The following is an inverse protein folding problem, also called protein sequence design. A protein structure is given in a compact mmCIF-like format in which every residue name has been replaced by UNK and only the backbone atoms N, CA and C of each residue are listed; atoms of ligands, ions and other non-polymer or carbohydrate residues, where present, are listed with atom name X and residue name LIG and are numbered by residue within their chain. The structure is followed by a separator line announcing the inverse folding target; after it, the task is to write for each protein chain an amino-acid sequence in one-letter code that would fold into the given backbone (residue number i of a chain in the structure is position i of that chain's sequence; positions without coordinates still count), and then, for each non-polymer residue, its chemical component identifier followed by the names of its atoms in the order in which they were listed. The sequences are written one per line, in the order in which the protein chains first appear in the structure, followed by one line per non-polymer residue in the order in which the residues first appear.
data_IF_149737635689
#
_entry.id   IF_149737635689
#
_cell.length_a   1.000
_cell.length_b   1.000
_cell.length_c   1.000
_cell.angle_alpha   90.00
_cell.angle_beta   90.00
_cell.angle_gamma   90.00
#
_symmetry.space_group_name_H-M   'P 1'
#
loop_
_entity.id
_entity.type
_entity.pdbx_description
1 polymer ?
#
# COMPACT_ATOMS: atom_id res chain seq x y z
N UNK A 1 -23.72 -37.58 1.10
CA UNK A 1 -22.98 -36.84 0.73
C UNK A 1 -21.77 -37.05 2.10
N UNK A 2 -20.58 -37.52 2.01
CA UNK A 2 -19.60 -37.62 2.95
C UNK A 2 -18.65 -36.38 2.63
N UNK A 3 -19.13 -35.06 3.26
CA UNK A 3 -17.83 -34.14 3.33
C UNK A 3 -16.66 -34.52 4.07
N UNK A 4 -15.61 -34.82 2.73
CA UNK A 4 -14.37 -34.56 3.44
C UNK A 4 -13.75 -33.25 4.23
N UNK A 5 -13.29 -33.33 5.10
CA UNK A 5 -12.93 -32.29 6.21
C UNK A 5 -11.52 -32.01 5.38
N UNK A 6 -11.67 -31.55 4.44
CA UNK A 6 -10.50 -30.56 4.18
C UNK A 6 -9.24 -30.10 4.99
N UNK A 7 -8.01 -30.26 4.86
CA UNK A 7 -7.12 -30.02 5.36
C UNK A 7 -6.70 -28.25 4.94
N UNK A 8 -7.24 -27.21 6.07
CA UNK A 8 -7.07 -26.22 5.47
C UNK A 8 -5.61 -25.61 5.33
N UNK A 9 -5.00 -26.22 4.20
CA UNK A 9 -4.22 -25.47 3.59
C UNK A 9 -4.48 -24.39 2.06
N UNK A 10 -3.93 -23.68 2.18
CA UNK A 10 -3.97 -22.70 1.01
C UNK A 10 -4.19 -23.78 -0.21
N UNK A 11 -3.13 -24.18 -0.69
CA UNK A 11 -3.00 -24.60 -1.93
C UNK A 11 -3.85 -25.88 -1.87
N UNK A 12 -4.49 -26.37 -0.42
CA UNK A 12 -5.30 -27.92 -1.21
C UNK A 12 -6.81 -27.01 -1.18
N UNK A 13 -6.87 -25.86 -0.74
CA UNK A 13 -8.42 -25.40 -0.85
C UNK A 13 -8.88 -25.10 -2.32
N UNK A 14 -7.14 -24.71 -2.93
CA UNK A 14 -7.75 -24.19 -4.27
C UNK A 14 -7.43 -25.26 -5.78
N UNK A 15 -6.93 -26.18 -4.64
CA UNK A 15 -6.70 -27.93 -5.89
C UNK A 15 -8.26 -27.86 -5.76
N UNK A 16 -8.98 -28.20 -4.54
CA UNK A 16 -9.99 -28.52 -4.24
C UNK A 16 -11.10 -27.69 -4.92
N UNK A 17 -10.81 -26.35 -5.58
CA UNK A 17 -11.76 -25.26 -5.71
C UNK A 17 -11.58 -25.83 -7.45
N UNK A 18 -9.95 -26.43 -7.93
CA UNK A 18 -9.94 -26.50 -9.29
C UNK A 18 -10.76 -27.68 -9.36
N UNK A 19 -10.59 -28.84 -8.80
CA UNK A 19 -11.33 -29.71 -9.07
C UNK A 19 -13.34 -29.95 -9.15
N UNK A 20 -13.35 -29.17 -8.14
CA UNK A 20 -14.94 -28.70 -8.46
C UNK A 20 -15.30 -28.13 -9.31
N UNK A 21 -14.76 -26.88 -9.85
CA UNK A 21 -14.35 -26.49 -11.55
C UNK A 21 -14.60 -27.78 -12.65
N UNK A 22 -13.79 -28.66 -12.70
CA UNK A 22 -13.96 -29.69 -13.58
C UNK A 22 -15.20 -30.29 -13.34
N UNK A 23 -15.48 -30.56 -12.22
CA UNK A 23 -16.60 -31.45 -12.23
C UNK A 23 -17.72 -30.63 -12.78
N UNK A 24 -17.71 -29.18 -12.62
CA UNK A 24 -18.88 -28.57 -12.94
C UNK A 24 -18.62 -28.60 -14.78
N UNK A 25 -17.79 -28.78 -15.21
CA UNK A 25 -17.03 -28.45 -16.50
C UNK A 25 -17.29 -29.25 -17.13
N UNK A 26 -17.22 -30.64 -16.55
CA UNK A 26 -17.23 -31.60 -18.04
C UNK A 26 -18.54 -31.51 -18.55
N UNK A 27 -18.53 -32.43 -19.48
CA UNK A 27 -19.08 -32.07 -20.45
C UNK A 27 -19.60 -31.18 -21.62
N UNK A 28 -19.14 -29.99 -20.65
CA UNK A 28 -19.96 -28.71 -21.45
C UNK A 28 -18.53 -28.35 -22.56
N UNK A 29 -19.40 -27.46 -23.44
CA UNK A 29 -18.21 -26.79 -24.39
C UNK A 29 -18.90 -24.86 -24.44
N UNK A 30 -17.95 -23.87 -24.77
CA UNK A 30 -17.98 -22.93 -25.25
C UNK A 30 -18.97 -22.78 -26.58
N UNK A 31 -19.06 -21.64 -26.84
CA UNK A 31 -20.48 -21.16 -28.14
C UNK A 31 -20.05 -21.66 -29.29
N UNK A 32 -18.18 -22.14 -29.20
CA UNK A 32 -17.70 -22.67 -30.75
C UNK A 32 -17.43 -23.27 -30.55
N UNK A 33 -17.60 -24.32 -29.72
CA UNK A 33 -17.48 -25.63 -29.43
C UNK A 33 -16.14 -26.41 -28.59
N UNK A 34 -15.55 -25.53 -28.09
CA UNK A 34 -14.32 -25.58 -27.83
C UNK A 34 -14.54 -26.30 -25.99
N UNK A 35 -13.24 -26.98 -25.89
CA UNK A 35 -13.33 -28.00 -24.13
C UNK A 35 -13.13 -26.71 -23.31
N UNK A 36 -13.57 -26.17 -22.53
CA UNK A 36 -12.77 -25.70 -20.96
C UNK A 36 -11.52 -25.66 -20.79
N UNK A 37 -11.16 -25.08 -20.64
CA UNK A 37 -9.84 -24.95 -20.12
C UNK A 37 -9.88 -23.95 -18.72
N UNK A 38 -8.82 -24.67 -17.37
CA UNK A 38 -8.72 -24.03 -16.25
C UNK A 38 -7.21 -23.43 -16.78
N UNK A 39 -6.48 -22.64 -16.07
CA UNK A 39 -5.35 -22.11 -15.41
C UNK A 39 -4.82 -22.30 -14.26
N UNK A 40 -3.56 -23.02 -13.68
CA UNK A 40 -3.10 -22.89 -12.03
C UNK A 40 -1.89 -22.14 -12.30
N UNK A 41 -1.57 -21.37 -11.80
CA UNK A 41 -1.19 -20.61 -11.48
C UNK A 41 -0.18 -20.79 -10.13
N UNK A 42 1.49 -20.80 -10.50
CA UNK A 42 2.36 -20.84 -9.18
C UNK A 42 3.88 -20.18 -9.48
N UNK A 43 4.75 -20.14 -8.27
CA UNK A 43 6.16 -18.93 -8.70
C UNK A 43 6.74 -19.77 -9.87
N UNK A 44 6.96 -21.06 -10.04
CA UNK A 44 7.60 -21.88 -10.58
C UNK A 44 7.43 -22.95 -10.87
N UNK A 45 7.67 -23.68 -12.43
CA UNK A 45 7.04 -24.73 -12.58
C UNK A 45 7.67 -26.38 -11.93
N UNK A 46 8.90 -25.85 -11.13
CA UNK A 46 9.42 -26.69 -10.20
C UNK A 46 8.49 -26.78 -9.11
N UNK A 47 7.63 -25.27 -8.59
CA UNK A 47 6.64 -25.79 -7.35
C UNK A 47 5.20 -26.28 -7.75
N UNK A 48 5.10 -26.10 -9.26
CA UNK A 48 3.82 -26.76 -9.72
C UNK A 48 3.94 -28.21 -9.35
N UNK A 49 5.21 -28.79 -10.29
CA UNK A 49 5.21 -29.87 -10.24
C UNK A 49 5.24 -30.92 -9.35
N UNK A 50 6.11 -30.26 -8.28
CA UNK A 50 5.92 -31.10 -6.58
C UNK A 50 4.87 -30.84 -6.09
N UNK A 51 4.20 -29.59 -6.02
CA UNK A 51 2.96 -29.78 -4.88
C UNK A 51 1.81 -29.52 -6.14
N UNK A 52 0.98 -29.22 -6.83
CA UNK A 52 0.15 -29.60 -7.67
C UNK A 52 -0.71 -30.81 -8.24
N UNK A 53 1.20 -30.90 -8.77
CA UNK A 53 0.81 -32.44 -9.95
C UNK A 53 0.50 -33.26 -8.78
N UNK A 54 1.42 -33.54 -7.90
CA UNK A 54 1.15 -34.41 -6.41
C UNK A 54 -0.71 -34.86 -6.47
N UNK A 55 -1.11 -33.23 -5.97
CA UNK A 55 -1.76 -33.04 -5.43
C UNK A 55 -3.54 -33.35 -6.01
N UNK A 56 -3.49 -33.10 -7.60
CA UNK A 56 -4.37 -33.08 -8.48
C UNK A 56 -4.46 -34.93 -8.58
N UNK A 57 -2.75 -35.47 -8.92
CA UNK A 57 -3.15 -36.93 -8.68
C UNK A 57 -3.55 -37.68 -7.98
N UNK A 58 -3.35 -37.41 -6.72
CA UNK A 58 -4.01 -37.84 -5.54
C UNK A 58 -5.59 -37.98 -5.59
N UNK A 59 -6.02 -36.74 -5.35
CA UNK A 59 -7.23 -36.63 -5.62
C UNK A 59 -7.87 -37.25 -6.94
N UNK A 60 -7.40 -37.51 -8.28
CA UNK A 60 -7.96 -38.06 -9.21
C UNK A 60 -8.10 -39.44 -8.79
N UNK A 61 -6.82 -40.43 -8.81
CA UNK A 61 -6.81 -41.39 -7.82
C UNK A 61 -7.93 -41.70 -6.89
N UNK A 62 -7.94 -41.13 -5.87
CA UNK A 62 -9.47 -41.32 -4.56
C UNK A 62 -10.84 -41.52 -5.58
N UNK A 63 -10.49 -40.43 -6.34
CA UNK A 63 -12.26 -40.63 -6.96
C UNK A 63 -11.97 -41.53 -8.08
N UNK A 64 -11.42 -42.12 -8.17
CA UNK A 64 -11.20 -43.40 -9.45
C UNK A 64 -11.47 -42.61 -11.19
N UNK A 65 -10.69 -41.37 -11.17
CA UNK A 65 -11.16 -40.15 -12.30
C UNK A 65 -10.18 -40.70 -13.26
N UNK A 66 -9.69 -40.83 -14.61
CA UNK A 66 -9.44 -41.19 -16.02
C UNK A 66 -8.81 -39.63 -16.11
N UNK A 67 -7.70 -39.04 -15.75
CA UNK A 67 -6.77 -38.31 -16.61
C UNK A 67 -5.59 -38.61 -17.63
N UNK A 68 -5.25 -37.69 -18.45
CA UNK A 68 -3.91 -37.63 -19.06
C UNK A 68 -3.36 -36.88 -18.94
N UNK A 69 -2.17 -36.25 -18.41
CA UNK A 69 -0.98 -35.93 -18.36
C UNK A 69 0.17 -35.64 -19.02
N UNK A 70 0.07 -34.65 -20.13
CA UNK A 70 1.15 -34.18 -21.19
C UNK A 70 2.28 -33.20 -20.23
N UNK A 71 3.30 -34.20 -19.47
CA UNK A 71 4.50 -33.14 -19.19
C UNK A 71 4.83 -32.34 -19.64
N UNK A 72 5.35 -32.45 -21.04
CA UNK A 72 5.80 -30.96 -21.88
C UNK A 72 5.24 -29.93 -21.99
N UNK A 73 3.57 -30.35 -22.45
CA UNK A 73 2.85 -28.74 -22.15
C UNK A 73 2.70 -28.55 -21.26
N UNK A 74 2.74 -29.35 -19.74
CA UNK A 74 2.36 -28.62 -18.36
C UNK A 74 0.98 -28.94 -18.62
N UNK A 75 0.04 -30.04 -19.30
CA UNK A 75 -1.67 -29.97 -19.31
C UNK A 75 -2.01 -30.84 -18.75
N UNK A 76 -2.86 -30.81 -17.97
CA UNK A 76 -3.49 -32.13 -17.48
C UNK A 76 -5.08 -32.13 -17.82
N UNK A 77 -5.55 -33.36 -18.61
CA UNK A 77 -7.11 -33.00 -19.52
C UNK A 77 -7.51 -34.71 -18.23
N UNK A 78 -8.84 -33.74 -17.78
CA UNK A 78 -9.84 -35.07 -16.87
C UNK A 78 -11.00 -34.42 -17.93
N UNK A 79 -11.39 -35.59 -18.44
CA UNK A 79 -12.96 -36.07 -19.59
C UNK A 79 -12.50 -35.09 -20.35
N UNK A 80 -13.25 -33.66 -20.56
CA UNK A 80 -13.21 -33.32 -21.69
C UNK A 80 -12.62 -31.39 -21.14
N UNK A 81 -12.27 -31.53 -19.85
CA UNK A 81 -11.38 -30.27 -19.23
C UNK A 81 -10.02 -30.45 -19.16
N UNK A 82 -9.39 -29.34 -19.63
CA UNK A 82 -8.18 -28.84 -19.69
C UNK A 82 -7.60 -28.17 -18.44
N UNK A 83 -6.53 -28.72 -17.74
CA UNK A 83 -6.05 -27.62 -16.55
C UNK A 83 -4.75 -27.29 -16.68
N UNK A 84 -4.71 -26.09 -17.66
CA UNK A 84 -2.99 -25.74 -18.00
C UNK A 84 -2.13 -25.17 -16.23
N UNK A 85 -1.03 -25.92 -16.09
CA UNK A 85 -0.27 -25.45 -15.27
C UNK A 85 0.85 -24.45 -15.80
N UNK A 86 1.60 -22.97 -15.18
CA UNK A 86 1.52 -22.11 -15.97
C UNK A 86 2.95 -21.61 -14.48
N UNK A 87 4.15 -21.07 -14.61
CA UNK A 87 4.59 -20.37 -14.00
C UNK A 87 4.40 -18.87 -13.93
N UNK A 88 4.16 -18.34 -12.38
CA UNK A 88 4.31 -16.83 -12.91
C UNK A 88 5.56 -15.85 -12.66
N UNK A 89 6.58 -16.31 -12.31
CA UNK A 89 8.00 -15.88 -12.19
C UNK A 89 8.10 -15.46 -13.84
N UNK A 90 7.85 -16.26 -14.97
CA UNK A 90 7.41 -15.34 -16.41
C UNK A 90 6.11 -15.16 -16.77
N UNK A 91 5.84 -13.87 -16.83
CA UNK A 91 4.70 -13.71 -16.84
C UNK A 91 3.77 -14.06 -18.62
N UNK A 92 4.99 -13.47 -19.20
CA UNK A 92 4.73 -14.22 -21.01
C UNK A 92 3.99 -15.35 -21.23
N UNK A 93 4.51 -16.49 -20.39
CA UNK A 93 4.39 -17.92 -20.47
C UNK A 93 2.80 -18.01 -20.43
N UNK A 94 1.74 -16.80 -20.26
CA UNK A 94 0.31 -17.04 -19.54
C UNK A 94 -0.27 -16.56 -21.25
N UNK A 95 0.84 -15.66 -21.58
CA UNK A 95 0.11 -15.20 -22.92
C UNK A 95 -0.59 -16.40 -24.04
N UNK A 96 -1.52 -16.06 -24.68
CA UNK A 96 -1.72 -17.68 -26.03
C UNK A 96 -3.05 -18.47 -25.05
N UNK A 97 -3.75 -18.38 -23.97
CA UNK A 97 -4.66 -19.00 -23.50
C UNK A 97 -5.75 -18.44 -23.25
N UNK A 98 -6.66 -18.89 -23.19
CA UNK A 98 -8.03 -18.25 -23.27
C UNK A 98 -8.78 -19.51 -22.14
N UNK A 99 -9.07 -19.21 -20.85
CA UNK A 99 -9.76 -19.65 -20.08
C UNK A 99 -11.10 -19.48 -19.25
N UNK A 100 -11.58 -20.57 -18.52
CA UNK A 100 -12.81 -19.81 -18.19
C UNK A 100 -12.37 -19.69 -16.50
N UNK A 101 -11.68 -20.20 -15.82
CA UNK A 101 -11.02 -19.33 -14.42
C UNK A 101 -9.72 -19.65 -14.09
N UNK A 102 -8.66 -18.83 -13.51
CA UNK A 102 -7.54 -18.65 -13.20
C UNK A 102 -7.53 -19.36 -11.69
N UNK A 103 -6.54 -19.77 -11.11
CA UNK A 103 -6.33 -20.32 -9.63
C UNK A 103 -4.51 -19.63 -9.42
N UNK A 104 -4.19 -18.99 -8.82
CA UNK A 104 -2.98 -18.09 -8.34
C UNK A 104 -2.72 -18.49 -6.87
N UNK A 105 -1.36 -19.14 -6.88
CA UNK A 105 -0.74 -19.81 -5.82
C UNK A 105 0.73 -18.85 -4.96
N UNK A 106 0.75 -19.11 -3.93
CA UNK A 106 1.58 -18.04 -3.60
C UNK A 106 2.24 -16.46 -4.38
N UNK A 107 1.41 -15.67 -4.59
CA UNK A 107 1.22 -14.81 -5.32
C UNK A 107 2.32 -13.48 -4.80
N UNK A 108 2.27 -13.35 -3.32
CA UNK A 108 3.47 -12.54 -2.37
C UNK A 108 4.60 -13.29 -2.58
N UNK A 109 4.94 -14.77 -3.16
CA UNK A 109 6.23 -15.12 -2.96
C UNK A 109 7.02 -14.10 -4.06
N UNK A 110 6.18 -13.73 -5.02
CA UNK A 110 7.28 -13.03 -6.17
C UNK A 110 7.67 -11.52 -5.56
N UNK A 111 8.68 -10.53 -6.30
CA UNK A 111 9.12 -9.43 -5.93
C UNK A 111 7.27 -8.73 -7.08
N UNK A 112 6.87 -7.38 -5.87
CA UNK A 112 5.34 -7.30 -6.26
C UNK A 112 5.61 -6.57 -7.86
N UNK A 113 6.55 -6.02 -8.34
CA UNK A 113 6.09 -5.49 -9.97
C UNK A 113 5.97 -7.02 -10.42
N UNK A 114 6.62 -8.14 -10.71
CA UNK A 114 6.36 -9.60 -11.25
C UNK A 114 5.09 -10.03 -10.95
N UNK A 115 4.56 -9.62 -9.46
CA UNK A 115 3.27 -10.24 -8.90
C UNK A 115 2.26 -9.70 -9.93
N UNK A 116 2.52 -8.09 -9.88
CA UNK A 116 1.34 -7.31 -10.65
C UNK A 116 1.08 -7.43 -11.97
N UNK A 117 2.30 -7.71 -12.88
CA UNK A 117 2.10 -8.01 -13.92
C UNK A 117 1.49 -9.64 -14.40
N UNK A 118 2.05 -10.71 -13.43
CA UNK A 118 1.48 -11.64 -13.27
C UNK A 118 -0.70 -11.87 -13.39
N UNK A 119 -0.59 -10.62 -12.53
CA UNK A 119 -2.27 -10.55 -11.99
C UNK A 119 -2.83 -10.09 -13.38
N UNK A 120 -2.45 -8.51 -14.31
CA UNK A 120 -2.68 -8.23 -15.16
C UNK A 120 -2.83 -9.52 -16.38
N UNK A 121 -1.33 -10.65 -16.74
CA UNK A 121 -1.83 -11.02 -17.43
C UNK A 121 -2.59 -12.47 -17.20
N UNK A 122 -2.97 -12.86 -16.27
CA UNK A 122 -4.09 -13.78 -15.68
C UNK A 122 -5.37 -13.04 -16.32
N UNK A 123 -5.53 -12.02 -16.22
CA UNK A 123 -6.50 -10.92 -15.87
C UNK A 123 -7.26 -11.01 -17.30
N UNK A 124 -6.37 -10.94 -17.99
CA UNK A 124 -6.31 -10.97 -19.95
C UNK A 124 -6.76 -12.30 -20.45
N UNK A 125 -6.83 -13.50 -19.62
CA UNK A 125 -6.63 -14.43 -20.00
C UNK A 125 -8.27 -15.11 -19.94
N UNK A 126 -8.64 -14.64 -18.39
CA UNK A 126 -10.43 -15.30 -17.85
C UNK A 126 -11.47 -14.41 -18.39
N UNK A 127 -11.42 -15.08 -19.66
CA UNK A 127 -12.56 -14.69 -20.78
C UNK A 127 -13.28 -15.91 -21.31
N UNK A 128 -12.87 -17.08 -21.26
CA UNK A 128 -13.65 -17.94 -22.00
C UNK A 128 -15.22 -18.37 -21.33
N UNK A 129 -16.42 -18.06 -22.03
CA UNK A 129 -17.49 -18.52 -21.36
C UNK A 129 -18.09 -19.64 -21.76
N UNK A 130 -18.19 -20.44 -20.94
CA UNK A 130 -18.74 -21.55 -21.06
C UNK A 130 -19.90 -21.56 -20.63
N UNK A 131 -21.40 -21.92 -21.42
CA UNK A 131 -22.57 -22.04 -20.85
C UNK A 131 -23.22 -23.28 -20.03
N UNK A 132 -23.78 -22.29 -18.69
CA UNK A 132 -24.12 -23.00 -17.74
C UNK A 132 -22.75 -22.88 -16.48
N UNK A 133 -22.56 -22.50 -16.85
CA UNK A 133 -21.18 -22.22 -15.95
C UNK A 133 -21.21 -20.63 -15.59
N UNK A 134 -20.42 -20.04 -13.87
CA UNK A 134 -20.67 -18.64 -13.46
C UNK A 134 -20.04 -17.95 -14.46
N UNK A 135 -19.73 -16.78 -14.10
CA UNK A 135 -18.78 -15.69 -15.20
C UNK A 135 -17.70 -16.25 -14.68
N UNK A 136 -16.33 -15.49 -15.48
CA UNK A 136 -15.21 -16.07 -15.39
C UNK A 136 -14.62 -15.33 -14.25
N UNK A 137 -13.93 -15.86 -13.85
CA UNK A 137 -13.27 -15.96 -12.80
C UNK A 137 -11.77 -16.03 -11.99
N UNK A 138 -11.25 -15.37 -11.28
CA UNK A 138 -9.56 -15.80 -10.91
C UNK A 138 -10.04 -15.43 -8.95
N UNK A 139 -9.01 -16.78 -8.46
CA UNK A 139 -8.87 -17.50 -7.25
C UNK A 139 -7.51 -16.95 -6.78
N UNK A 140 -7.00 -16.49 -5.58
CA UNK A 140 -6.00 -16.11 -5.41
C UNK A 140 -5.80 -16.74 -4.01
N UNK A 141 -4.28 -17.45 -3.85
CA UNK A 141 -4.23 -17.96 -1.99
C UNK A 141 -3.01 -17.58 -2.32
N UNK A 142 -2.46 -16.82 -1.13
CA UNK A 142 -0.90 -16.66 -0.75
C UNK A 142 -0.85 -16.17 0.81
N UNK A 143 0.50 -16.59 1.77
CA UNK A 143 0.83 -16.58 2.50
C UNK A 143 0.78 -15.03 2.89
N UNK A 144 0.40 -13.89 3.16
CA UNK A 144 0.60 -12.52 3.16
C UNK A 144 2.04 -12.40 3.63
N UNK A 145 2.77 -11.30 2.73
CA UNK A 145 4.22 -11.03 2.93
C UNK A 145 4.13 -9.83 3.18
N UNK A 146 3.20 -9.21 3.79
CA UNK A 146 3.17 -7.80 3.98
C UNK A 146 2.06 -7.03 3.31
N UNK A 147 2.75 -6.23 2.47
CA UNK A 147 2.39 -5.14 1.49
C UNK A 147 2.43 -5.17 0.44
N UNK A 148 2.61 -6.34 0.11
CA UNK A 148 2.98 -7.19 -1.55
C UNK A 148 1.95 -7.20 -2.69
N UNK A 149 2.49 -8.63 -3.33
CA UNK A 149 1.06 -8.48 -4.54
C UNK A 149 -0.01 -8.67 -4.19
N UNK A 150 -0.37 -9.36 -3.56
CA UNK A 150 -2.25 -9.71 -2.88
C UNK A 150 -2.83 -8.01 -2.51
N UNK A 151 -1.98 -7.70 -1.55
CA UNK A 151 -2.39 -6.08 -1.08
C UNK A 151 -2.39 -5.20 -2.01
N UNK A 152 -1.07 -5.49 -2.82
CA UNK A 152 -1.91 -4.45 -4.20
C UNK A 152 -2.90 -4.49 -5.24
N UNK A 153 -2.58 -5.72 -5.42
CA UNK A 153 -4.07 -6.75 -6.16
C UNK A 153 -5.47 -5.88 -5.75
N UNK A 154 -5.91 -6.33 -4.11
CA UNK A 154 -6.74 -5.76 -3.10
C UNK A 154 -6.75 -4.79 -3.21
N UNK A 155 -5.93 -3.45 -3.41
CA UNK A 155 -6.16 -2.00 -2.92
C UNK A 155 -6.40 -1.43 -4.76
N UNK A 156 -5.99 -2.44 -5.78
CA UNK A 156 -6.19 -1.88 -7.08
C UNK A 156 -7.70 -2.72 -7.70
N UNK A 157 -8.41 -3.78 -6.85
CA UNK A 157 -9.94 -3.52 -6.92
C UNK A 157 -10.67 -2.53 -6.16
N UNK A 158 -10.73 -2.50 -5.15
CA UNK A 158 -11.04 -1.29 -4.60
C UNK A 158 -11.30 0.06 -5.39
N UNK A 159 -9.96 0.56 -5.63
CA UNK A 159 -9.75 1.48 -6.46
C UNK A 159 -10.46 1.84 -7.71
N UNK A 160 -10.60 0.64 -8.54
CA UNK A 160 -11.12 0.46 -9.78
C UNK A 160 -12.66 -0.21 -9.38
N UNK A 161 -13.51 -0.26 -8.46
CA UNK A 161 -14.60 -1.04 -8.40
C UNK A 161 -15.08 -2.27 -8.81
N UNK A 162 -14.29 -2.92 -8.57
CA UNK A 162 -13.77 -4.59 -9.35
C UNK A 162 -14.20 -5.40 -7.66
N UNK A 163 -15.21 -5.92 -8.23
CA UNK A 163 -16.17 -6.83 -7.14
C UNK A 163 -14.79 -7.78 -6.80
N UNK A 164 -14.94 -8.47 -5.35
CA UNK A 164 -13.86 -9.66 -5.03
C UNK A 164 -14.50 -10.03 -3.59
N UNK A 165 -14.04 -10.83 -3.18
CA UNK A 165 -14.47 -11.51 -1.73
C UNK A 165 -13.24 -11.62 -1.39
N UNK A 166 -12.83 -11.21 -0.39
CA UNK A 166 -11.23 -11.94 0.71
C UNK A 166 -11.56 -12.10 1.67
N UNK A 167 -10.81 -13.77 1.74
CA UNK A 167 -11.05 -14.39 3.03
C UNK A 167 -9.53 -14.41 3.99
N UNK A 168 -9.67 -13.83 5.16
CA UNK A 168 -8.39 -14.12 6.06
C UNK A 168 -8.54 -15.60 6.90
N UNK A 169 -7.55 -16.24 6.72
CA UNK A 169 -7.01 -17.60 7.34
C UNK A 169 -5.88 -17.30 8.72
N UNK A 170 -6.57 -17.46 10.02
CA UNK A 170 -4.87 -17.67 10.70
C UNK A 170 -4.10 -18.77 10.84
N UNK A 171 -3.19 -19.18 10.95
CA UNK A 171 -2.82 -20.31 11.21
C UNK A 171 -3.42 -20.94 12.51
N UNK A 172 -3.81 -20.29 13.69
CA UNK A 172 -4.16 -21.10 14.49
C UNK A 172 -5.55 -21.64 14.55
N UNK A 173 -6.32 -21.23 13.18
CA UNK A 173 -7.44 -21.52 12.66
C UNK A 173 -7.57 -22.87 12.32
N UNK A 174 -5.98 -23.34 11.67
CA UNK A 174 -6.23 -24.82 11.62
C UNK A 174 -5.87 -25.90 12.55
N UNK A 175 -6.85 -26.57 12.64
CA UNK A 175 -7.02 -27.45 13.75
C UNK A 175 -6.75 -29.11 13.47
N UNK A 176 -5.76 -28.98 12.34
CA UNK A 176 -5.04 -30.39 11.74
C UNK A 176 -3.36 -29.95 12.10
N UNK A 177 -2.73 -28.72 12.63
CA UNK A 177 -1.71 -28.93 12.93
C UNK A 177 -1.36 -28.69 14.51
N UNK A 178 -0.46 -29.29 15.09
CA UNK A 178 -0.43 -29.99 16.47
C UNK A 178 -0.56 -28.94 17.17
N UNK A 179 -0.64 -28.46 18.22
CA UNK A 179 -0.87 -27.31 19.07
C UNK A 179 0.53 -26.89 19.55
N UNK A 180 1.15 -27.37 19.87
CA UNK A 180 2.85 -27.29 19.77
C UNK A 180 3.45 -26.67 18.64
N UNK A 181 3.00 -27.42 17.48
CA UNK A 181 3.72 -26.88 16.26
C UNK A 181 3.20 -24.87 15.90
N UNK A 182 2.24 -25.15 16.20
CA UNK A 182 1.69 -23.67 16.42
C UNK A 182 2.50 -22.59 17.37
N UNK A 183 2.60 -23.11 18.78
CA UNK A 183 3.08 -22.66 19.60
C UNK A 183 4.22 -22.57 19.58
N UNK A 184 5.24 -23.01 18.48
CA UNK A 184 6.39 -23.02 18.68
C UNK A 184 7.03 -21.53 17.24
N UNK A 185 5.65 -21.83 16.05
CA UNK A 185 5.91 -21.19 14.75
C UNK A 185 5.44 -19.50 15.78
N UNK A 186 4.49 -19.46 16.48
CA UNK A 186 4.74 -17.67 17.49
C UNK A 186 5.87 -18.06 17.84
N UNK A 187 6.39 -18.84 18.39
CA UNK A 187 7.16 -18.24 19.74
C UNK A 187 9.08 -18.08 18.61
N UNK A 188 8.98 -18.16 17.25
CA UNK A 188 10.38 -18.65 16.58
C UNK A 188 10.03 -16.27 15.70
N UNK A 189 9.17 -16.34 15.39
CA UNK A 189 8.34 -15.09 14.96
C UNK A 189 8.35 -13.44 15.68
N UNK A 190 8.76 -12.67 15.23
CA UNK A 190 8.32 -11.60 15.94
C UNK A 190 7.00 -10.77 15.97
N UNK A 191 6.65 -9.77 16.44
CA UNK A 191 5.67 -9.04 16.59
C UNK A 191 4.72 -9.02 15.38
N UNK A 192 5.48 -8.21 14.31
CA UNK A 192 4.78 -7.94 12.84
C UNK A 192 5.02 -9.51 11.89
N UNK A 193 5.68 -9.99 12.44
CA UNK A 193 5.75 -11.19 11.60
C UNK A 193 4.80 -12.43 11.51
N UNK A 194 4.51 -12.14 12.89
CA UNK A 194 3.61 -12.95 13.57
C UNK A 194 1.93 -12.30 13.12
N UNK A 195 1.79 -11.39 13.33
CA UNK A 195 0.82 -10.74 12.58
C UNK A 195 0.53 -10.42 11.35
N UNK A 196 1.73 -10.40 10.23
CA UNK A 196 1.50 -10.70 8.97
C UNK A 196 1.50 -12.47 8.38
N UNK A 197 2.08 -13.15 8.91
CA UNK A 197 2.49 -14.44 8.60
C UNK A 197 1.92 -15.24 8.75
N UNK A 198 1.12 -15.16 10.18
CA UNK A 198 0.53 -16.42 11.01
C UNK A 198 -0.66 -15.81 11.31
N UNK A 199 -1.02 -14.51 11.32
CA UNK A 199 -2.58 -13.87 11.44
C UNK A 199 -3.08 -13.40 10.00
N UNK A 200 -2.18 -12.94 8.87
CA UNK A 200 -2.48 -13.02 7.59
C UNK A 200 -2.94 -11.20 8.04
N UNK A 201 -2.17 -10.37 8.59
CA UNK A 201 -3.24 -9.35 8.39
C UNK A 201 -2.31 -8.38 7.18
N UNK A 202 -2.40 -7.06 6.67
CA UNK A 202 -1.64 -6.60 5.63
C UNK A 202 -1.05 -5.49 6.38
N UNK A 203 -0.12 -5.97 6.66
CA UNK A 203 1.71 -4.86 7.58
C UNK A 203 2.83 -4.78 6.89
N UNK A 204 3.19 -4.17 6.88
CA UNK A 204 5.05 -3.95 6.21
C UNK A 204 5.55 -5.32 7.88
N UNK A 205 6.40 -6.07 7.16
CA UNK A 205 7.36 -6.64 7.71
C UNK A 205 8.88 -6.43 7.81
N UNK A 206 8.74 -5.57 6.20
CA UNK A 206 10.30 -4.98 5.83
C UNK A 206 10.95 -3.71 7.00
N UNK A 207 11.80 -4.09 7.41
CA UNK A 207 12.58 -3.16 7.70
C UNK A 207 13.50 -2.04 6.58
N UNK A 208 13.14 -2.08 5.67
CA UNK A 208 13.22 -1.17 4.08
C UNK A 208 12.55 -0.39 3.74
N UNK A 209 11.07 0.01 4.94
CA UNK A 209 10.30 1.14 4.75
C UNK A 209 10.95 2.54 4.82
N UNK A 210 10.69 3.24 4.07
CA UNK A 210 11.10 4.79 4.41
C UNK A 210 10.30 5.24 5.33
N UNK A 211 8.81 4.73 5.92
CA UNK A 211 7.92 4.80 6.98
C UNK A 211 7.51 3.86 7.69
N UNK A 212 8.24 2.94 8.44
CA UNK A 212 8.54 1.76 9.42
C UNK A 212 7.12 1.89 10.55
N UNK A 213 7.57 3.46 10.84
CA UNK A 213 6.51 3.81 11.99
C UNK A 213 5.37 3.83 11.91
N UNK A 214 4.69 4.51 10.87
CA UNK A 214 3.33 4.52 10.33
C UNK A 214 2.67 3.38 10.92
N UNK A 215 2.19 3.30 11.58
CA UNK A 215 0.28 2.73 12.16
C UNK A 215 -1.07 3.20 11.84
N UNK A 216 -1.46 1.95 10.64
CA UNK A 216 -2.42 2.91 10.31
C UNK A 216 -3.59 2.74 11.81
N UNK A 217 -3.70 1.82 12.29
CA UNK A 217 -4.81 1.62 13.08
C UNK A 217 -4.68 2.61 14.75
N UNK A 218 -3.50 3.31 14.57
CA UNK A 218 -3.08 4.69 15.32
C UNK A 218 -2.82 6.27 14.80
N UNK A 219 -2.75 5.69 13.61
CA UNK A 219 -2.29 7.44 12.44
C UNK A 219 -3.26 7.39 11.31
N UNK A 220 -4.09 6.82 11.27
CA UNK A 220 -5.14 7.20 10.43
C UNK A 220 -6.52 7.39 11.26
N UNK A 221 -7.07 8.51 10.54
CA UNK A 221 -8.18 9.21 11.40
C UNK A 221 -9.47 8.07 10.97
N UNK A 222 -10.44 8.08 11.58
CA UNK A 222 -12.03 7.62 11.11
C UNK A 222 -12.59 8.39 10.86
N UNK A 223 -12.82 9.51 10.79
CA UNK A 223 -13.45 10.51 9.68
C UNK A 223 -12.40 11.55 9.20
N UNK A 224 -13.31 12.27 8.55
CA UNK A 224 -12.56 13.17 7.30
C UNK A 224 -12.96 14.64 8.03
N UNK A 225 -11.93 14.84 7.50
CA UNK A 225 -11.56 16.67 8.61
C UNK A 225 -12.05 17.66 7.73
N UNK A 226 -11.88 17.34 5.91
CA UNK A 226 -11.67 17.80 5.23
C UNK A 226 -12.69 19.30 5.28
N UNK A 227 -14.49 18.71 5.55
CA UNK A 227 -15.34 19.80 5.72
C UNK A 227 -15.16 20.88 6.76
N UNK A 228 -14.66 19.97 8.00
CA UNK A 228 -14.60 20.80 9.55
C UNK A 228 -13.56 21.95 9.21
N UNK A 229 -12.11 21.55 8.50
CA UNK A 229 -10.98 22.89 7.88
C UNK A 229 -11.67 23.64 7.23
N UNK A 230 -12.47 23.38 6.15
CA UNK A 230 -13.20 24.46 5.61
C UNK A 230 -14.09 25.32 5.73
N UNK A 231 -14.64 24.94 6.78
CA UNK A 231 -15.92 25.69 8.12
C UNK A 231 -14.95 26.87 9.06
N UNK A 232 -14.06 26.17 9.00
CA UNK A 232 -13.09 26.89 9.97
C UNK A 232 -11.98 27.96 10.03
N UNK A 233 -12.26 28.99 9.14
CA UNK A 233 -11.66 30.16 8.04
C UNK A 233 -10.07 30.31 9.09
N UNK A 234 -10.49 30.42 10.24
CA UNK A 234 -8.83 30.61 11.11
C UNK A 234 -8.04 29.28 10.83
N UNK A 235 -8.20 28.28 10.76
CA UNK A 235 -7.60 27.42 10.33
C UNK A 235 -6.51 27.36 8.88
N UNK A 236 -5.28 27.57 9.14
CA UNK A 236 -4.10 27.85 7.86
C UNK A 236 -4.04 26.43 7.44
N UNK A 237 -4.19 26.60 5.74
CA UNK A 237 -4.15 25.32 5.05
C UNK A 237 -2.61 24.86 4.86
N UNK A 238 -1.82 24.14 4.96
CA UNK A 238 -0.10 24.59 4.33
C UNK A 238 -0.87 23.42 3.21
N UNK A 239 0.03 23.41 2.02
CA UNK A 239 0.01 22.57 1.00
C UNK A 239 1.58 22.09 0.85
N UNK A 240 1.66 20.76 1.13
CA UNK A 240 3.13 20.02 0.24
C UNK A 240 2.96 20.11 -0.93
N UNK A 241 3.71 20.50 -1.75
CA UNK A 241 4.09 20.27 -3.32
C UNK A 241 5.39 20.02 -3.84
N UNK A 242 5.01 18.35 -4.89
CA UNK A 242 6.52 17.80 -5.45
C UNK A 242 6.21 18.01 -6.67
N UNK A 243 7.12 18.64 -7.23
CA UNK A 243 6.98 19.25 -8.92
C UNK A 243 7.65 18.22 -9.82
N UNK A 244 6.94 16.96 -10.43
CA UNK A 244 7.79 15.97 -11.25
C UNK A 244 7.40 16.45 -13.02
N UNK A 245 7.82 15.88 -13.56
CA UNK A 245 7.56 15.88 -15.21
C UNK A 245 6.18 14.83 -15.54
N UNK A 246 6.16 14.19 -14.41
CA UNK A 246 4.97 13.32 -14.78
C UNK A 246 3.51 13.29 -13.89
N UNK A 247 3.49 14.12 -13.16
CA UNK A 247 2.59 14.12 -11.96
C UNK A 247 2.66 15.34 -11.42
N UNK A 248 2.34 16.19 -10.92
CA UNK A 248 2.70 16.86 -9.72
C UNK A 248 1.68 16.75 -8.64
N UNK A 249 2.52 16.41 -7.83
CA UNK A 249 1.53 15.79 -6.68
C UNK A 249 1.56 17.10 -5.14
N UNK A 250 0.24 16.83 -4.65
CA UNK A 250 0.16 18.04 -3.03
C UNK A 250 -0.63 17.13 -2.28
N UNK A 251 -0.58 17.71 -0.90
CA UNK A 251 -0.99 17.18 -0.46
C UNK A 251 -1.54 18.38 0.75
N UNK A 252 -2.52 18.72 1.08
CA UNK A 252 -3.39 19.51 2.11
C UNK A 252 -3.30 19.00 3.66
N UNK A 253 -2.30 20.21 4.24
CA UNK A 253 -2.89 19.94 6.11
C UNK A 253 -3.19 21.31 7.02
N UNK A 254 -3.34 20.38 7.97
CA UNK A 254 -4.02 21.74 9.00
C UNK A 254 -2.90 21.30 10.19
N UNK A 255 -2.99 22.14 11.24
CA UNK A 255 -2.74 22.21 12.62
C UNK A 255 -3.98 21.55 13.57
N UNK A 256 -3.96 20.90 14.04
CA UNK A 256 -5.34 20.84 14.80
C UNK A 256 -4.48 20.36 16.47
N UNK A 257 -5.17 20.67 17.42
CA UNK A 257 -5.21 20.25 18.83
C UNK A 257 -2.98 20.15 19.07
N UNK A 258 -2.28 20.46 18.40
CA UNK A 258 -0.83 20.19 18.44
C UNK A 258 -0.42 19.18 17.65
N UNK A 259 -1.04 18.52 16.91
CA UNK A 259 -1.03 17.69 16.25
C UNK A 259 -1.04 17.92 14.70
N UNK A 260 0.11 17.67 13.63
CA UNK A 260 -0.26 17.90 11.96
C UNK A 260 -1.14 16.90 11.46
N UNK A 261 -2.42 16.78 10.72
CA UNK A 261 -2.89 16.28 9.97
C UNK A 261 -3.33 16.52 8.49
N UNK A 262 -2.93 15.52 7.50
CA UNK A 262 -2.80 15.39 6.12
C UNK A 262 -4.82 15.20 6.00
N UNK A 263 -5.29 16.17 5.20
CA UNK A 263 -6.44 16.43 4.78
C UNK A 263 -6.50 15.72 3.56
N UNK A 264 -6.56 15.79 2.56
CA UNK A 264 -6.49 15.86 1.20
C UNK A 264 -5.43 15.95 0.28
N UNK A 265 -5.82 14.52 -0.64
CA UNK A 265 -4.52 14.35 -1.59
C UNK A 265 -4.79 14.96 -2.75
N UNK A 266 -3.99 15.59 -3.57
CA UNK A 266 -4.25 15.88 -5.29
C UNK A 266 -3.20 15.46 -5.73
N UNK A 267 -3.78 14.78 -7.24
CA UNK A 267 -2.69 14.74 -8.77
C UNK A 267 -2.74 16.06 -9.60
N UNK A 268 -2.23 16.48 -10.09
CA UNK A 268 -2.19 17.99 -11.49
C UNK A 268 -1.91 16.96 -12.35
N UNK A 269 -2.57 16.90 -13.41
CA UNK A 269 -1.81 16.61 -14.89
C UNK A 269 -0.90 17.83 -15.26
N UNK A 270 -2.02 19.01 -14.94
CA UNK A 270 -1.60 20.40 -15.59
C UNK A 270 -0.99 21.34 -14.02
N UNK A 271 -0.17 21.46 -13.18
CA UNK A 271 -0.09 22.44 -12.36
C UNK A 271 -0.58 23.85 -12.32
N UNK A 272 -0.56 24.68 -13.39
CA UNK A 272 -1.30 25.68 -13.44
C UNK A 272 -2.38 25.78 -12.74
N UNK A 273 -3.46 24.34 -12.94
CA UNK A 273 -4.56 24.03 -11.98
C UNK A 273 -4.71 24.05 -10.72
N UNK A 274 -3.52 24.40 -10.19
CA UNK A 274 -3.19 23.57 -8.63
C UNK A 274 -3.90 24.99 -7.71
N UNK A 275 -3.68 26.36 -8.12
CA UNK A 275 -4.02 27.13 -7.08
C UNK A 275 -5.36 27.54 -6.81
N UNK A 276 -6.11 27.45 -8.17
CA UNK A 276 -7.62 27.63 -8.30
C UNK A 276 -8.03 26.62 -7.60
N UNK A 277 -7.84 25.45 -7.96
CA UNK A 277 -8.51 23.98 -6.90
C UNK A 277 -7.97 24.35 -5.49
N UNK A 278 -6.95 24.96 -5.31
CA UNK A 278 -6.72 24.53 -3.78
C UNK A 278 -7.59 26.09 -3.04
N UNK A 279 -7.99 27.16 -3.86
CA UNK A 279 -9.04 28.25 -3.45
C UNK A 279 -10.18 27.37 -3.60
N UNK A 280 -10.93 26.93 -4.42
CA UNK A 280 -11.84 26.34 -4.49
C UNK A 280 -12.04 25.74 -3.37
N UNK A 281 -11.16 24.10 -2.77
CA UNK A 281 -11.10 23.34 -1.82
C UNK A 281 -11.49 24.42 -0.53
N UNK A 282 -10.59 25.50 -0.34
CA UNK A 282 -10.53 26.16 1.20
C UNK A 282 -10.64 27.50 0.98
N UNK A 283 -12.28 28.03 0.40
CA UNK A 283 -12.29 29.53 -0.33
C UNK A 283 -12.08 30.88 0.92
N UNK A 284 -11.90 30.22 2.01
CA UNK A 284 -11.87 31.72 2.99
C UNK A 284 -10.21 31.51 3.82
N UNK A 285 -9.89 29.62 4.05
CA UNK A 285 -8.70 29.68 4.80
C UNK A 285 -7.51 30.54 4.32
N UNK A 286 -7.08 30.95 5.16
CA UNK A 286 -5.10 31.20 4.91
C UNK A 286 -4.67 29.90 4.37
N UNK A 287 -3.75 29.91 3.26
CA UNK A 287 -3.54 28.89 2.58
C UNK A 287 -1.98 29.53 2.57
N UNK A 288 -1.09 28.41 2.95
CA UNK A 288 0.51 28.20 2.70
C UNK A 288 0.98 27.15 1.68
N UNK A 289 1.72 27.81 0.83
CA UNK A 289 2.10 26.76 0.07
C UNK A 289 3.72 26.54 0.17
N UNK A 290 4.24 25.33 0.15
CA UNK A 290 5.23 24.53 0.64
C UNK A 290 5.83 23.44 -0.53
N UNK A 291 6.40 24.66 -1.30
CA UNK A 291 7.02 23.76 -3.27
C UNK A 291 8.17 22.89 -2.38
N UNK A 292 8.27 21.88 -3.06
CA UNK A 292 9.95 21.67 -3.89
C UNK A 292 10.53 22.60 -4.56
N UNK A 293 11.75 22.60 -3.88
CA UNK A 293 12.56 23.53 -4.10
C UNK A 293 13.93 23.60 -4.97
N UNK A 294 13.49 22.75 -6.09
CA UNK A 294 14.78 22.09 -6.94
C UNK A 294 14.66 22.58 -8.10
N UNK A 295 13.19 22.80 -8.50
CA UNK A 295 12.61 23.52 -9.85
C UNK A 295 12.30 25.09 -9.48
N UNK A 296 13.41 25.87 -9.57
CA UNK A 296 13.23 27.26 -9.37
C UNK A 296 12.73 28.27 -9.80
N UNK A 297 12.46 27.57 -11.36
CA UNK A 297 12.00 27.93 -13.15
C UNK A 297 10.72 28.27 -13.40
N UNK A 298 10.11 26.82 -13.00
CA UNK A 298 8.79 26.48 -12.80
C UNK A 298 7.95 27.42 -11.68
N UNK A 299 8.61 27.93 -10.72
CA UNK A 299 8.52 28.33 -9.47
C UNK A 299 8.30 30.07 -9.65
N UNK A 300 8.40 30.36 -10.94
CA UNK A 300 8.80 32.16 -10.91
C UNK A 300 7.78 32.16 -12.09
N UNK A 301 6.92 31.39 -13.10
CA UNK A 301 5.47 31.66 -13.52
C UNK A 301 4.58 31.24 -12.07
N UNK A 302 4.22 30.19 -11.85
CA UNK A 302 3.47 29.46 -10.72
C UNK A 302 2.83 30.68 -9.52
N UNK A 303 4.64 31.32 -9.24
CA UNK A 303 3.96 32.33 -8.27
C UNK A 303 3.38 33.52 -8.35
N UNK A 304 3.15 33.50 -9.59
CA UNK A 304 2.10 34.99 -9.94
C UNK A 304 0.77 34.87 -9.84
N UNK A 305 0.29 33.19 -10.51
CA UNK A 305 -0.80 32.55 -10.04
C UNK A 305 -1.08 32.82 -8.88
N UNK A 306 -0.10 31.80 -7.78
CA UNK A 306 -0.25 31.58 -6.22
C UNK A 306 -1.29 33.33 -5.90
N UNK A 307 -0.24 34.27 -6.13
CA UNK A 307 -0.84 35.64 -5.43
C UNK A 307 -1.94 35.86 -5.74
N UNK A 308 -2.35 35.75 -7.11
CA UNK A 308 -3.65 36.12 -7.77
C UNK A 308 -4.93 35.13 -6.77
N UNK A 309 -4.68 33.86 -6.43
CA UNK A 309 -5.33 33.49 -4.96
C UNK A 309 -5.18 33.78 -3.95
N UNK A 310 -4.41 34.66 -3.58
CA UNK A 310 -4.33 34.39 -2.09
C UNK A 310 -3.35 34.01 -1.24
N UNK A 311 -2.61 32.78 -2.23
CA UNK A 311 -1.87 32.01 -1.83
C UNK A 311 -0.48 32.53 -0.72
N UNK A 312 -0.47 32.26 -0.06
CA UNK A 312 1.17 32.50 0.58
C UNK A 312 2.25 31.46 0.05
N UNK A 313 3.27 31.96 0.07
CA UNK A 313 4.22 31.01 -0.41
C UNK A 313 5.50 31.04 0.75
N UNK A 314 6.12 29.74 1.54
CA UNK A 314 6.65 29.61 2.41
C UNK A 314 8.14 29.51 1.63
N UNK A 315 8.70 30.48 1.60
CA UNK A 315 10.29 30.35 0.91
C UNK A 315 11.09 29.54 1.90
N UNK A 316 11.99 29.02 1.06
CA UNK A 316 12.95 28.23 1.43
C UNK A 316 14.17 28.14 1.06
N UNK A 317 15.14 28.37 1.06
CA UNK A 317 16.48 28.43 0.56
C UNK A 317 16.99 27.01 -0.19
N UNK A 318 16.37 26.28 0.45
CA UNK A 318 16.80 24.42 -0.39
C UNK A 318 15.74 23.10 0.48
N UNK A 319 15.61 22.44 0.13
CA UNK A 319 14.68 21.13 0.12
C UNK A 319 15.57 20.57 1.93
N UNK A 320 14.76 20.40 2.96
CA UNK A 320 15.63 20.16 3.47
C UNK A 320 15.60 18.77 3.65
N UNK A 321 17.05 17.97 3.76
CA UNK A 321 17.54 16.63 3.73
C UNK A 321 16.56 15.50 3.88
N UNK A 322 16.30 14.58 2.75
CA UNK A 322 15.16 13.25 3.20
C UNK A 322 15.40 12.58 4.18
N UNK A 323 17.20 12.41 4.40
CA UNK A 323 16.49 11.76 6.27
C UNK A 323 16.30 12.43 6.96
N UNK A 324 16.38 13.62 7.33
CA UNK A 324 15.64 14.51 8.72
C UNK A 324 14.18 14.36 8.32
N UNK A 325 13.59 14.70 7.14
CA UNK A 325 12.32 14.99 6.31
C UNK A 325 11.39 13.59 7.15
N UNK A 326 12.02 12.28 6.71
CA UNK A 326 11.34 10.99 6.86
C UNK A 326 11.99 10.80 8.56
N UNK A 327 13.05 11.32 9.17
CA UNK A 327 12.83 11.15 10.88
C UNK A 327 12.14 11.73 11.16
N UNK A 328 11.78 12.82 11.17
CA UNK A 328 10.66 13.73 11.64
C UNK A 328 8.99 13.43 11.65
N UNK A 329 9.40 12.97 10.18
CA UNK A 329 7.56 11.83 10.50
C UNK A 329 7.27 10.85 11.00
N UNK A 330 8.91 9.91 11.06
CA UNK A 330 8.88 8.55 11.84
C UNK A 330 8.50 8.88 13.09
N UNK A 331 9.19 9.97 13.76
CA UNK A 331 8.94 10.22 15.32
C UNK A 331 7.67 10.37 15.61
N UNK A 332 6.98 11.80 14.45
CA UNK A 332 5.67 12.19 14.80
C UNK A 332 4.91 10.68 14.62
N UNK A 333 4.76 9.60 13.72
CA UNK A 333 3.86 8.65 13.95
C UNK A 333 3.99 8.33 15.22
N UNK A 334 4.88 7.78 15.67
CA UNK A 334 5.24 6.73 17.24
C UNK A 334 5.07 7.92 18.09
N UNK A 335 5.02 9.06 18.03
CA UNK A 335 3.99 10.26 19.48
C UNK A 335 2.53 10.32 19.18
N UNK A 336 2.18 10.17 17.56
CA UNK A 336 0.64 10.07 17.71
C UNK A 336 0.42 11.74 17.38
N UNK A 337 1.58 12.46 16.62
CA UNK A 337 1.14 13.76 16.18
C UNK A 337 1.50 14.25 14.90
N UNK A 338 1.19 12.80 13.77
CA UNK A 338 0.91 13.26 12.54
C UNK A 338 -0.30 12.32 12.36
N UNK A 339 -1.04 12.37 11.77
CA UNK A 339 -2.24 11.90 11.51
C UNK A 339 -2.81 12.25 9.83
N UNK A 340 -3.46 11.28 9.26
CA UNK A 340 -3.87 11.11 7.80
C UNK A 340 -5.10 10.92 7.74
N UNK A 341 -6.03 11.49 7.13
CA UNK A 341 -7.41 11.34 7.39
C UNK A 341 -7.88 10.41 5.91
N UNK A 342 -9.27 10.36 5.80
CA UNK A 342 -9.52 8.80 4.49
C UNK A 342 -9.24 9.39 3.39
N UNK A 343 -9.38 10.51 2.93
CA UNK A 343 -9.19 11.86 1.61
C UNK A 343 -7.70 11.51 1.30
N UNK A 344 -6.69 11.16 2.53
CA UNK A 344 -5.56 10.70 1.66
C UNK A 344 -4.73 9.53 1.29
N UNK A 345 -5.75 8.86 0.47
CA UNK A 345 -5.48 7.33 0.37
C UNK A 345 -4.20 6.95 -0.65
N UNK A 346 -3.48 7.81 -1.20
CA UNK A 346 -2.46 7.86 -2.41
C UNK A 346 -1.20 7.93 -1.19
N UNK A 347 -1.37 8.90 -0.18
CA UNK A 347 -0.19 9.16 0.85
C UNK A 347 -0.37 7.81 1.97
N UNK A 348 -1.62 7.54 2.08
CA UNK A 348 -1.74 6.22 3.06
C UNK A 348 -0.73 5.13 2.39
N UNK A 349 -1.52 4.81 0.75
CA UNK A 349 -0.55 3.64 0.06
C UNK A 349 1.36 3.82 0.20
N UNK A 350 1.65 5.44 -0.12
CA UNK A 350 3.04 5.67 0.13
C UNK A 350 3.47 5.14 1.32
N UNK A 351 2.72 5.53 2.52
CA UNK A 351 3.30 5.18 3.59
C UNK A 351 3.47 3.84 3.93
N UNK A 352 2.50 3.37 3.60
CA UNK A 352 2.79 1.58 3.34
C UNK A 352 3.94 0.88 2.84
N UNK A 353 3.87 1.68 1.47
CA UNK A 353 5.06 1.15 0.42
C UNK A 353 5.73 1.26 0.13
N UNK A 354 6.46 2.83 0.24
CA UNK A 354 7.35 3.35 0.03
C UNK A 354 8.68 2.74 0.68
N UNK A 355 9.99 2.32 -0.36
CA UNK A 355 10.89 1.43 0.27
C UNK A 355 12.59 2.13 -0.05
N UNK A 356 13.25 1.82 0.51
CA UNK A 356 14.59 2.20 0.82
C UNK A 356 15.00 1.40 -0.37
N UNK A 357 16.09 1.90 -0.77
CA UNK A 357 17.05 1.23 -2.05
C UNK A 357 17.89 0.41 -0.53
N UNK A 358 18.16 -1.20 -1.03
CA UNK A 358 18.87 -2.14 0.22
C UNK A 358 20.46 -2.13 -0.02
N UNK A 359 20.72 -1.44 -1.40
CA UNK A 359 22.52 -1.15 -1.20
C UNK A 359 22.65 0.08 -0.65
N UNK A 360 21.80 1.15 -0.95
CA UNK A 360 22.02 2.40 -0.50
C UNK A 360 21.43 3.19 0.82
N UNK A 361 20.58 2.12 1.20
CA UNK A 361 19.39 2.92 2.37
C UNK A 361 18.52 4.04 2.45
N UNK A 362 19.01 4.32 0.72
CA UNK A 362 18.38 5.66 0.63
C UNK A 362 16.48 5.22 0.02
N UNK A 363 15.70 6.33 0.12
CA UNK A 363 14.60 6.06 -0.46
C UNK A 363 14.33 5.74 -1.92
N UNK A 364 13.93 4.88 -2.36
CA UNK A 364 13.85 4.73 -3.86
C UNK A 364 12.98 5.75 -4.49
N UNK A 365 13.58 5.89 -5.59
CA UNK A 365 12.66 7.05 -6.54
C UNK A 365 12.58 6.39 -8.30
N UNK A 366 11.17 6.90 -8.17
CA UNK A 366 10.68 6.14 -9.44
C UNK A 366 10.31 7.46 -10.41
N UNK A 367 9.26 6.76 -11.47
CA UNK A 367 8.50 7.45 -12.25
C UNK A 367 7.35 7.57 -11.95
N UNK A 368 5.96 8.17 -12.95
CA UNK A 368 4.93 8.66 -13.10
C UNK A 368 3.77 7.95 -12.44
N UNK A 369 3.36 8.25 -10.92
CA UNK A 369 2.97 7.22 -9.87
C UNK A 369 3.95 6.66 -8.59
N UNK A 370 4.49 6.93 -8.42
CA UNK A 370 5.84 6.37 -7.71
C UNK A 370 5.43 6.99 -6.13
N UNK A 371 5.68 6.53 -5.37
CA UNK A 371 5.38 6.26 -4.00
C UNK A 371 6.38 7.52 -3.40
N UNK A 372 7.45 7.87 -3.95
CA UNK A 372 7.89 8.96 -3.42
C UNK A 372 7.73 10.45 -3.64
N UNK A 373 6.80 10.66 -4.77
CA UNK A 373 6.08 12.30 -4.61
C UNK A 373 5.15 12.34 -3.52
N UNK A 374 4.17 11.62 -2.91
CA UNK A 374 3.53 11.54 -1.78
C UNK A 374 4.45 11.88 -0.46
N UNK A 375 5.39 10.70 -0.39
CA UNK A 375 6.35 10.81 0.75
C UNK A 375 7.44 11.99 0.74
N UNK A 376 7.54 12.82 -0.02
CA UNK A 376 8.42 13.87 -0.50
C UNK A 376 7.39 15.22 -0.23
N UNK A 377 6.25 15.09 -0.45
CA UNK A 377 5.41 16.54 -0.19
C UNK A 377 4.96 16.31 1.40
N UNK A 378 4.79 15.03 2.09
CA UNK A 378 4.77 15.22 3.49
C UNK A 378 5.74 15.45 4.53
N UNK A 379 7.02 15.19 3.32
CA UNK A 379 8.06 15.52 4.07
C UNK A 379 8.21 17.29 4.73
N UNK A 380 8.22 17.57 3.43
CA UNK A 380 8.08 19.11 3.11
C UNK A 380 7.36 20.18 4.22
N UNK A 381 5.97 19.44 4.28
CA UNK A 381 5.49 20.34 5.24
C UNK A 381 5.77 19.81 6.80
N UNK A 382 5.79 18.58 7.14
CA UNK A 382 5.74 18.32 8.27
C UNK A 382 7.57 19.01 8.72
N UNK A 383 8.56 19.12 7.86
CA UNK A 383 9.78 19.30 8.37
C UNK A 383 9.64 21.23 8.64
N UNK A 384 8.61 21.63 7.87
CA UNK A 384 8.58 23.07 7.74
C UNK A 384 7.50 23.59 8.86
N UNK A 385 6.41 22.65 9.23
CA UNK A 385 5.86 23.40 10.48
C UNK A 385 6.37 22.65 11.52
N UNK A 386 7.60 21.78 12.20
CA UNK A 386 8.37 21.89 13.19
C UNK A 386 8.98 22.84 13.12
N UNK A 387 9.50 23.47 12.20
CA UNK A 387 10.61 24.72 12.50
C UNK A 387 9.91 25.94 12.54
N UNK A 388 8.78 26.07 11.65
CA UNK A 388 7.73 27.41 11.95
C UNK A 388 7.14 27.73 12.66
N UNK A 389 6.15 26.65 13.13
CA UNK A 389 5.07 26.53 13.82
C UNK A 389 5.33 26.70 15.59
N UNK A 390 4.86 27.79 15.90
CA UNK A 390 4.73 27.76 17.87
C UNK A 390 4.59 26.61 18.50
N UNK A 391 3.29 26.50 17.85
CA UNK A 391 2.19 25.61 18.75
C UNK A 391 3.04 23.79 18.43
N UNK A 392 3.81 23.69 17.67
CA UNK A 392 4.60 22.63 17.63
C UNK A 392 6.14 22.96 17.51
N UNK A 393 6.19 23.87 18.65
CA UNK A 393 7.93 23.84 19.29
C UNK A 393 8.20 22.74 20.01
N UNK A 394 7.24 22.44 21.22
CA UNK A 394 7.60 21.44 21.85
C UNK A 394 8.45 20.10 21.52
N UNK A 395 7.63 19.64 19.91
CA UNK A 395 8.07 18.50 19.14
C UNK A 395 9.09 18.92 18.10
N UNK A 396 9.49 20.10 17.97
CA UNK A 396 10.66 20.31 16.90
C UNK A 396 12.17 19.87 17.99
N UNK A 397 11.78 20.60 19.48
CA UNK A 397 12.93 20.50 20.54
C UNK A 397 13.13 18.83 20.72
N UNK A 398 12.03 17.55 20.98
CA UNK A 398 12.23 16.84 20.68
C UNK A 398 12.63 15.78 19.80
N UNK A 399 12.18 15.89 18.09
CA UNK A 399 12.50 15.49 17.19
C UNK A 399 14.05 16.15 16.40
N UNK A 400 13.58 17.16 15.40
CA UNK A 400 14.83 17.69 14.92
C UNK A 400 16.16 18.34 15.58
N UNK A 401 15.70 19.31 16.62
CA UNK A 401 17.02 19.69 17.49
C UNK A 401 17.61 18.61 17.86
N UNK A 402 17.46 17.46 18.32
CA UNK A 402 18.17 16.24 18.69
C UNK A 402 18.72 15.91 17.74
N UNK A 403 18.25 15.68 16.69
CA UNK A 403 18.97 15.29 15.67
C UNK A 403 20.11 16.55 15.31
N UNK A 404 19.58 17.56 14.90
CA UNK A 404 21.16 18.72 14.70
C UNK A 404 21.94 18.36 15.90
N UNK A 405 21.30 18.68 16.92
CA UNK A 405 22.59 18.40 17.72
C UNK A 405 23.64 17.68 17.96
N UNK A 406 23.20 16.12 17.67
CA UNK A 406 23.83 15.23 17.72
C UNK A 406 25.19 15.01 16.28
N UNK A 407 24.07 15.77 15.14
CA UNK A 407 25.20 15.86 13.62
C UNK A 407 26.24 17.08 13.93
N UNK A 408 26.00 18.08 14.78
CA UNK A 408 26.84 19.38 15.21
C UNK A 408 27.81 18.47 16.30
N UNK A 409 27.81 17.52 16.95
CA UNK A 409 28.72 16.71 17.97
C UNK A 409 29.41 16.40 17.32
N UNK A 410 29.18 15.36 15.77
CA UNK A 410 30.09 14.35 15.06
C UNK A 410 30.42 15.26 13.94
N UNK A 411 30.79 16.95 13.87
CA UNK A 411 31.52 17.66 13.04
C UNK A 411 31.06 17.78 11.73
N UNK A 412 29.85 17.47 11.82
CA UNK A 412 28.98 17.53 10.54
C UNK A 412 28.38 19.34 10.90
N UNK A 413 28.87 19.69 9.30
CA UNK A 413 28.03 21.23 9.35
C UNK A 413 26.81 21.29 9.06
N UNK A 414 26.48 22.69 10.18
CA UNK A 414 24.92 22.96 10.36
C UNK A 414 24.89 23.47 9.57
N UNK A 415 23.57 22.97 8.46
CA UNK A 415 22.44 24.03 7.83
C UNK A 415 22.18 25.08 8.74
N UNK A 416 22.16 26.41 8.56
CA UNK A 416 21.75 27.05 9.68
C UNK A 416 20.51 27.62 8.96
N UNK A 417 19.37 27.64 9.99
CA UNK A 417 18.12 27.64 9.29
C UNK A 417 17.82 29.09 9.84
N UNK A 418 17.50 30.08 9.10
CA UNK A 418 17.15 31.64 9.79
C UNK A 418 16.03 31.25 9.88
N UNK A 419 15.78 32.28 10.79
CA UNK A 419 14.29 32.09 11.61
C UNK A 419 13.75 33.45 10.45
N UNK A 420 12.43 32.86 9.82
CA UNK A 420 11.46 33.72 9.30
C UNK A 420 10.04 33.77 10.43
N UNK A 421 9.91 34.60 11.06
CA UNK A 421 8.78 35.21 11.63
C UNK A 421 7.38 34.64 10.92
N UNK A 422 6.78 33.79 11.75
CA UNK A 422 5.70 33.71 11.59
C UNK A 422 4.75 33.81 12.37
N UNK A 423 3.84 35.14 12.91
CA UNK A 423 3.21 36.11 13.07
C UNK A 423 1.18 35.21 12.73
N UNK A 424 1.05 34.75 13.49
CA UNK A 424 -0.29 34.34 13.71
C UNK A 424 -0.66 34.15 15.03
N UNK A 425 -2.05 34.65 15.90
CA UNK A 425 -2.62 34.77 17.23
C UNK A 425 -2.85 33.38 16.88
N UNK A 426 -2.37 32.76 18.09
CA UNK A 426 -3.63 31.34 18.04
C UNK A 426 -4.81 31.85 18.78
N UNK A 427 -6.34 31.26 18.29
CA UNK A 427 -7.31 31.61 18.75
C UNK A 427 -7.74 29.78 19.19
N UNK A 428 -8.45 30.01 20.01
CA UNK A 428 -8.40 28.82 21.20
C UNK A 428 -9.49 27.36 20.42
N UNK A 429 -8.68 26.72 20.14
CA UNK A 429 -9.33 25.55 19.71
C UNK A 429 -9.80 24.83 21.17
N UNK A 430 -11.31 24.92 21.33
CA UNK A 430 -12.23 24.75 22.09
C UNK A 430 -13.05 23.47 21.49
N UNK A 431 -12.90 22.19 21.54
CA UNK A 431 -13.74 20.88 21.36
C UNK A 431 -13.70 19.81 19.86
N UNK A 432 -12.01 20.35 19.48
CA UNK A 432 -11.74 18.84 18.87
C UNK A 432 -10.77 17.79 19.55
N UNK A 433 -12.15 16.55 20.03
CA UNK A 433 -11.38 15.79 20.65
C UNK A 433 -10.63 14.22 19.61
N UNK A 434 -9.36 14.52 19.16
CA UNK A 434 -8.55 13.26 18.68
C UNK A 434 -9.15 12.29 19.83
N UNK A 435 -9.60 11.17 19.09
CA UNK A 435 -9.19 9.87 19.62
C UNK A 435 -8.16 9.49 20.19
N UNK A 436 -7.96 9.61 21.50
CA UNK A 436 -6.36 9.62 22.29
C UNK A 436 -6.45 7.99 22.58
N UNK A 437 -5.50 7.00 22.13
CA UNK A 437 -5.51 5.79 22.56
C UNK A 437 -5.08 5.97 24.13
N UNK A 438 -5.24 5.27 25.18
CA UNK A 438 -4.77 5.79 26.31
C UNK A 438 -3.40 5.28 26.36
N UNK A 439 -2.80 6.87 27.39
CA UNK A 439 -1.37 6.11 27.66
C UNK A 439 -0.12 5.43 27.01
N UNK A 440 0.64 6.08 26.16
CA UNK A 440 2.41 5.99 25.81
C UNK A 440 2.65 6.70 26.99
N UNK A 441 3.88 6.47 27.89
CA UNK A 441 4.31 7.56 29.08
C UNK A 441 5.15 8.48 28.49
N UNK A 442 4.93 9.49 28.40
CA UNK A 442 6.21 10.25 28.04
C UNK A 442 7.81 10.24 28.66
N UNK A 443 7.86 9.04 28.95
CA UNK A 443 9.51 8.35 29.36
C UNK A 443 10.32 7.47 28.47
N UNK A 444 9.67 7.19 27.44
CA UNK A 444 9.92 6.73 26.25
C UNK A 444 10.90 7.58 25.09
N UNK A 445 10.50 8.85 25.60
CA UNK A 445 11.21 9.73 24.63
C UNK A 445 13.09 10.07 24.88
N UNK A 446 12.88 9.15 26.30
CA UNK A 446 14.53 9.52 26.52
C UNK A 446 15.55 8.41 26.85
N UNK A 447 15.54 7.27 25.50
CA UNK A 447 16.35 6.64 25.26
C UNK A 447 17.03 6.87 23.79
#
# INVERSE_FOLDING_TARGET
MRWFRLWLGKTSSLVYAVMNAVKMLLGKKDKEGHNPKLMVCSKNITFLAKTWTNAFEQNLKMTNSDYKFDRAKNIMTVGNVEIILVATEEPTQIYGYSVVASYVDELDELPTDIAMEAVKSVNDRVRQQIIGFRTPYIAFATTSQGLKGLYQTVMHFKKSGIGYVLMRARTRDNTFLPADYIKNMYSIYNEKEVRCLLEGEFISIDSGLVFPDYNKDLNMLDSDLYDYVREHKELTVYIGQDFNGFGNNAIAFAVLGGSIVAIKDYEFPDIRRAPEVFRYDFPENPIVWIPDMTYKEHFVEFKKELRTFGIKIAYRSCNPLVGDRNFACNKLFIAQHLFICPLCKDTESTLMTWQKDPKTGLPTKGGKGAPDHKGDCLGYVVHYLLSWCRELKPLYDVTLRRLYEKRKARGADAVELAPLSCTMDAGKLKGVVLNRAPNVDENEFNT
#
